data_IF_259152731335
#
_entry.id   IF_259152731335
#
_cell.length_a   1.000
_cell.length_b   1.000
_cell.length_c   1.000
_cell.angle_alpha   90.00
_cell.angle_beta   90.00
_cell.angle_gamma   90.00
#
_symmetry.space_group_name_H-M   'P 1'
#
loop_
_entity.id
_entity.type
_entity.pdbx_description
1 polymer ?
#
# COMPACT_ATOMS: atom_id res chain seq x y z
N UNK A 1 -14.66 31.27 5.78
CA UNK A 1 -14.48 29.70 5.15
C UNK A 1 -13.42 29.04 5.68
N UNK A 2 -13.75 27.73 5.90
CA UNK A 2 -12.94 27.27 6.38
C UNK A 2 -11.97 26.36 6.03
N UNK A 3 -10.20 26.91 6.08
CA UNK A 3 -9.24 27.16 4.88
C UNK A 3 -8.38 25.48 5.31
N UNK A 4 -8.90 24.29 6.21
CA UNK A 4 -8.25 23.71 6.47
C UNK A 4 -8.69 22.28 5.70
N UNK A 5 -7.54 20.98 6.15
CA UNK A 5 -6.89 20.01 5.54
C UNK A 5 -8.45 19.27 6.00
N UNK A 6 -9.11 18.56 4.85
CA UNK A 6 -10.28 17.05 5.02
C UNK A 6 -9.70 16.42 5.80
N UNK A 7 -10.48 15.28 7.38
CA UNK A 7 -9.54 14.41 7.34
C UNK A 7 -9.34 13.47 6.76
N UNK A 8 -9.14 12.96 5.42
CA UNK A 8 -8.39 12.11 4.41
C UNK A 8 -7.28 12.95 4.18
N UNK A 9 -7.29 14.30 3.89
CA UNK A 9 -6.28 14.99 3.94
C UNK A 9 -4.77 15.05 4.62
N UNK A 10 -5.44 15.54 6.55
CA UNK A 10 -4.83 15.13 7.16
C UNK A 10 -4.12 13.77 7.25
N UNK A 11 -5.41 12.91 7.23
CA UNK A 11 -4.25 11.65 7.69
C UNK A 11 -2.85 11.48 6.72
N UNK A 12 -3.43 11.51 5.43
CA UNK A 12 -2.38 11.13 4.30
C UNK A 12 -0.90 11.88 4.39
N UNK A 13 -1.06 13.66 5.13
CA UNK A 13 0.28 14.35 6.07
C UNK A 13 0.10 13.76 6.79
N UNK A 14 -0.06 13.27 7.80
CA UNK A 14 0.02 12.83 8.71
C UNK A 14 1.06 11.28 8.91
N UNK A 15 0.62 11.16 8.06
CA UNK A 15 1.48 9.85 7.45
C UNK A 15 2.49 10.21 6.57
N UNK A 16 2.93 10.87 5.90
CA UNK A 16 3.91 11.20 5.31
C UNK A 16 4.77 11.89 6.04
N UNK A 17 4.60 12.55 6.91
CA UNK A 17 5.29 13.18 8.50
C UNK A 17 5.73 12.48 8.81
N UNK A 18 5.12 11.10 9.29
CA UNK A 18 5.73 10.51 10.10
C UNK A 18 6.69 9.17 9.50
N UNK A 19 6.69 9.13 7.85
CA UNK A 19 7.64 8.13 6.98
C UNK A 19 8.83 9.45 6.76
N UNK A 20 8.97 10.74 7.08
CA UNK A 20 9.87 11.58 6.75
C UNK A 20 10.71 11.84 8.04
N UNK A 21 10.28 11.17 9.09
CA UNK A 21 11.06 11.43 10.55
C UNK A 21 11.30 10.49 10.97
N UNK A 22 10.51 9.19 10.67
CA UNK A 22 10.83 7.70 11.23
C UNK A 22 11.67 7.07 10.00
N UNK A 23 12.52 6.74 10.80
CA UNK A 23 13.57 6.31 10.19
C UNK A 23 12.99 4.46 9.89
N UNK A 24 13.05 3.52 8.11
CA UNK A 24 12.07 2.43 8.13
C UNK A 24 12.95 1.68 8.47
N UNK A 25 13.20 0.63 9.28
CA UNK A 25 14.10 -0.33 9.48
C UNK A 25 13.88 -1.44 8.49
N UNK A 26 14.76 -2.19 7.98
CA UNK A 26 14.96 -3.29 7.26
C UNK A 26 13.44 -4.28 6.85
N UNK A 27 12.78 -4.50 8.12
CA UNK A 27 11.26 -5.14 8.17
C UNK A 27 10.93 -4.30 7.73
N UNK A 28 10.32 -3.05 7.76
CA UNK A 28 9.34 -2.15 7.04
C UNK A 28 9.32 -1.71 5.71
N UNK A 29 11.03 -1.87 5.36
CA UNK A 29 11.24 -1.56 3.63
C UNK A 29 10.77 -2.96 2.91
N UNK A 30 10.94 -4.36 3.17
CA UNK A 30 10.30 -5.21 3.15
C UNK A 30 8.90 -4.80 3.17
N UNK A 31 8.09 -4.88 4.14
CA UNK A 31 6.41 -4.88 4.31
C UNK A 31 6.02 -3.30 3.43
N UNK A 32 6.60 -2.73 2.90
CA UNK A 32 6.21 -1.55 2.21
C UNK A 32 6.46 -2.39 0.00
N UNK A 33 7.43 -2.60 0.53
CA UNK A 33 7.93 -3.51 -0.96
C UNK A 33 7.06 -4.35 -1.40
N UNK A 34 6.14 -5.44 -0.12
CA UNK A 34 5.89 -6.63 -0.61
C UNK A 34 4.09 -5.86 -0.66
N UNK A 35 3.66 -4.94 0.02
CA UNK A 35 2.39 -4.27 -0.16
C UNK A 35 2.34 -3.58 -1.65
N UNK A 36 3.72 -2.95 -1.91
CA UNK A 36 3.35 -2.56 -3.78
C UNK A 36 3.39 -3.43 -4.59
N UNK A 37 4.18 -5.00 -4.43
CA UNK A 37 3.87 -5.89 -5.32
C UNK A 37 2.25 -6.34 -5.19
N UNK A 38 1.46 -6.61 -4.35
CA UNK A 38 0.66 -7.18 -3.92
C UNK A 38 -0.67 -6.28 -4.50
N UNK A 39 -0.50 -5.12 -4.20
CA UNK A 39 -1.01 -3.98 -5.13
C UNK A 39 -1.29 -3.92 -6.41
N UNK A 40 0.01 -3.90 -7.09
CA UNK A 40 0.37 -4.27 -8.64
C UNK A 40 -0.64 -5.35 -9.10
N UNK A 41 -0.38 -6.09 -8.41
CA UNK A 41 -1.03 -7.78 -8.43
C UNK A 41 -2.29 -7.64 -8.87
N UNK A 42 -3.49 -6.85 -7.29
CA UNK A 42 -4.84 -7.14 -7.31
C UNK A 42 -5.42 -5.60 -8.17
N UNK A 43 -4.58 -4.89 -8.26
CA UNK A 43 -4.93 -3.76 -9.59
C UNK A 43 -5.75 -4.67 -11.12
N UNK A 44 -5.05 -5.87 -11.57
CA UNK A 44 -5.58 -6.80 -12.40
C UNK A 44 -5.13 -7.60 -12.36
N UNK A 45 -6.06 -9.06 -11.57
CA UNK A 45 -5.95 -9.96 -11.66
C UNK A 45 -7.00 -10.89 -12.90
N UNK A 46 -6.39 -11.45 -12.93
CA UNK A 46 -5.32 -12.40 -13.09
C UNK A 46 -3.95 -11.24 -13.84
N UNK A 47 -3.06 -11.53 -12.80
CA UNK A 47 -2.03 -10.53 -13.48
C UNK A 47 -0.86 -11.32 -14.14
N UNK A 48 -0.70 -10.86 -15.04
CA UNK A 48 1.12 -11.52 -16.30
C UNK A 48 2.34 -10.52 -15.49
N UNK A 49 3.78 -11.28 -15.13
CA UNK A 49 4.26 -10.60 -14.81
C UNK A 49 4.53 -9.02 -15.19
N UNK A 50 4.66 -9.04 -16.41
CA UNK A 50 4.63 -8.08 -17.48
C UNK A 50 3.83 -6.71 -17.17
N UNK A 51 2.26 -7.13 -16.98
CA UNK A 51 1.44 -6.58 -16.19
C UNK A 51 2.09 -5.90 -14.96
N UNK A 52 2.86 -6.53 -13.50
CA UNK A 52 3.30 -5.93 -12.72
C UNK A 52 4.44 -5.41 -13.37
N UNK A 53 5.49 -5.55 -14.04
CA UNK A 53 6.57 -5.06 -14.16
C UNK A 53 6.35 -3.10 -14.90
N UNK A 54 5.42 -3.40 -14.93
CA UNK A 54 4.75 -1.95 -15.85
C UNK A 54 4.02 -0.86 -14.88
N UNK A 55 3.61 -1.48 -14.19
CA UNK A 55 2.64 -1.35 -13.03
C UNK A 55 3.84 -0.66 -12.46
N UNK A 56 4.63 -1.30 -11.72
CA UNK A 56 5.63 -0.76 -10.82
C UNK A 56 6.78 0.36 -11.22
N UNK A 57 7.26 0.19 -13.19
CA UNK A 57 8.68 0.83 -12.88
C UNK A 57 9.42 0.00 -12.99
N UNK A 58 9.48 -1.57 -12.84
CA UNK A 58 11.12 -2.13 -12.91
C UNK A 58 10.45 -3.54 -13.57
N UNK A 59 12.33 -3.67 -14.43
CA UNK A 59 12.37 -4.96 -15.16
C UNK A 59 12.05 -6.02 -14.90
N UNK A 60 11.46 -6.83 -15.42
CA UNK A 60 10.49 -7.99 -15.41
C UNK A 60 11.90 -8.93 -14.55
N UNK A 61 13.07 -9.38 -14.61
CA UNK A 61 13.80 -9.87 -13.49
C UNK A 61 13.80 -9.25 -12.31
N UNK A 62 13.96 -8.68 -12.16
CA UNK A 62 13.49 -8.09 -10.72
C UNK A 62 12.05 -8.16 -9.98
N UNK A 63 11.04 -7.84 -10.81
CA UNK A 63 9.97 -8.49 -10.46
C UNK A 63 9.65 -9.70 -10.21
N UNK A 64 10.01 -10.72 -11.19
CA UNK A 64 9.95 -12.01 -11.21
C UNK A 64 10.44 -12.68 -9.78
N UNK A 65 11.66 -12.51 -8.97
CA UNK A 65 12.27 -11.89 -8.06
C UNK A 65 11.29 -11.81 -6.61
N UNK A 66 10.94 -10.88 -7.17
CA UNK A 66 10.18 -10.21 -6.09
C UNK A 66 8.77 -11.06 -5.49
N UNK A 67 8.06 -11.36 -6.65
CA UNK A 67 6.70 -12.66 -7.22
C UNK A 67 7.30 -13.76 -6.31
N UNK A 68 8.44 -14.61 -6.66
CA UNK A 68 8.95 -15.90 -6.28
C UNK A 68 9.02 -15.62 -4.90
N UNK A 69 9.41 -14.51 -4.28
CA UNK A 69 9.49 -14.28 -2.64
C UNK A 69 7.97 -14.30 -2.02
N UNK A 70 7.01 -13.88 -2.95
CA UNK A 70 5.74 -13.40 -2.51
C UNK A 70 5.29 -14.93 -2.37
N UNK A 71 5.19 -15.78 -3.63
CA UNK A 71 4.71 -17.29 -3.33
C UNK A 71 5.07 -18.19 -2.51
N UNK A 72 6.97 -17.98 -2.13
CA UNK A 72 7.02 -18.69 -1.16
C UNK A 72 6.63 -18.46 0.23
N UNK A 73 6.03 -17.11 0.29
CA UNK A 73 5.75 -16.83 1.65
C UNK A 73 3.97 -16.78 1.71
N UNK A 74 3.60 -17.71 0.67
CA UNK A 74 2.13 -17.99 0.75
C UNK A 74 1.17 -16.77 0.18
N UNK A 75 1.58 -15.74 -0.30
CA UNK A 75 0.77 -14.50 -0.55
C UNK A 75 0.09 -14.66 -1.47
N UNK A 76 0.46 -15.18 -2.67
CA UNK A 76 0.28 -14.88 -4.18
C UNK A 76 0.36 -15.83 -4.47
N UNK A 77 -0.21 -16.78 -5.56
CA UNK A 77 -0.08 -18.06 -5.97
C UNK A 77 -0.42 -17.58 -7.95
N UNK A 78 0.66 -18.74 -8.35
CA UNK A 78 0.43 -18.99 -9.80
C UNK A 78 -0.56 -19.56 -10.41
N UNK A 79 -1.24 -19.26 -11.61
CA UNK A 79 -2.14 -19.82 -11.99
C UNK A 79 -1.96 -19.84 -13.50
N UNK A 80 -2.81 -20.66 -14.53
CA UNK A 80 -2.64 -20.53 -15.38
C UNK A 80 -3.65 -18.76 -16.35
N UNK A 81 -3.01 -18.25 -17.16
CA UNK A 81 -3.56 -17.34 -18.04
C UNK A 81 -4.92 -18.05 -18.80
N UNK A 82 -6.03 -17.34 -18.56
CA UNK A 82 -7.14 -17.79 -19.06
C UNK A 82 -7.24 -17.47 -20.17
N UNK A 83 -6.76 -16.68 -21.10
CA UNK A 83 -6.37 -16.30 -22.58
C UNK A 83 -5.10 -16.62 -23.30
N UNK A 84 -4.09 -17.40 -22.21
CA UNK A 84 -3.05 -18.05 -22.80
C UNK A 84 -2.00 -18.70 -21.94
N UNK A 85 -2.85 -20.43 -22.97
CA UNK A 85 -2.60 -21.64 -21.51
C UNK A 85 -0.59 -21.46 -21.67
N UNK A 86 0.64 -20.84 -22.27
CA UNK A 86 1.31 -21.10 -22.16
C UNK A 86 2.15 -19.77 -21.11
N UNK A 87 1.00 -19.02 -20.73
CA UNK A 87 1.53 -17.76 -19.68
C UNK A 87 1.13 -17.65 -18.71
N UNK A 88 1.98 -18.28 -17.68
CA UNK A 88 1.27 -17.96 -16.30
C UNK A 88 0.96 -16.57 -15.98
N UNK A 89 -0.15 -16.89 -14.89
CA UNK A 89 -0.62 -15.30 -14.33
C UNK A 89 -0.88 -15.63 -12.80
N UNK A 90 -0.55 -14.51 -11.76
CA UNK A 90 -1.02 -14.08 -10.76
C UNK A 90 -2.06 -14.04 -10.27
N UNK A 91 -2.24 -14.19 -8.91
CA UNK A 91 -3.48 -14.31 -8.28
C UNK A 91 -2.99 -13.93 -6.49
N UNK A 92 -3.65 -12.93 -6.06
CA UNK A 92 -3.84 -12.77 -4.33
C UNK A 92 -4.03 -14.18 -4.04
N UNK A 93 -3.55 -15.13 -2.89
CA UNK A 93 -4.18 -16.05 -1.90
C UNK A 93 -5.09 -15.12 -1.16
N UNK A 94 -5.93 -15.76 -0.27
CA UNK A 94 -6.66 -15.40 0.78
C UNK A 94 -5.92 -14.59 2.17
N UNK A 95 -4.43 -15.37 1.98
CA UNK A 95 -3.41 -14.80 2.97
C UNK A 95 -3.08 -13.43 2.32
N UNK A 96 -2.80 -13.25 1.22
CA UNK A 96 -2.54 -12.27 0.77
C UNK A 96 -3.30 -10.94 0.57
N UNK A 97 -4.27 -11.79 0.28
CA UNK A 97 -6.12 -10.23 0.98
C UNK A 97 -6.20 -9.89 1.97
N UNK A 98 -5.91 -10.90 2.82
CA UNK A 98 -6.09 -10.45 3.99
C UNK A 98 -5.25 -9.60 4.94
N UNK A 99 -3.80 -9.49 4.34
CA UNK A 99 -3.03 -8.18 4.55
C UNK A 99 -3.26 -7.49 4.21
N UNK A 100 -3.73 -7.34 2.96
CA UNK A 100 -4.27 -5.59 1.89
C UNK A 100 -5.06 -5.28 2.87
N UNK A 101 -6.18 -6.04 3.47
CA UNK A 101 -7.50 -5.39 3.90
C UNK A 101 -6.89 -5.32 5.33
N UNK A 102 -6.38 -5.98 5.88
CA UNK A 102 -5.53 -5.21 7.44
C UNK A 102 -4.84 -3.84 7.55
N UNK A 103 -4.01 -3.41 6.35
CA UNK A 103 -3.90 -1.87 6.34
C UNK A 103 -4.97 -1.39 5.87
N UNK A 104 -5.65 -1.38 4.80
CA UNK A 104 -7.01 -0.76 4.18
C UNK A 104 -7.84 -0.23 5.67
N UNK A 105 -8.11 -1.38 6.85
CA UNK A 105 -8.33 -0.68 7.98
C UNK A 105 -7.68 -0.21 9.06
N UNK A 106 -6.35 -0.19 9.05
CA UNK A 106 -5.76 0.48 9.29
C UNK A 106 -5.74 2.39 9.65
N UNK A 107 -5.43 2.27 7.46
CA UNK A 107 -5.80 3.72 7.17
C UNK A 107 -7.00 4.19 7.95
N UNK A 108 -8.38 3.64 7.58
CA UNK A 108 -9.80 3.50 7.99
C UNK A 108 -9.73 4.12 9.25
N UNK A 109 -9.04 3.61 9.98
CA UNK A 109 -9.34 3.71 11.74
C UNK A 109 -8.65 5.26 11.88
N UNK A 110 -7.95 5.95 11.39
CA UNK A 110 -6.86 7.10 11.40
C UNK A 110 -7.74 8.11 10.96
N UNK A 111 -8.54 8.14 9.87
CA UNK A 111 -9.41 8.30 9.22
C UNK A 111 -10.59 8.85 10.19
N UNK A 112 -11.18 7.89 10.65
CA UNK A 112 -12.52 7.97 11.16
C UNK A 112 -12.17 8.26 12.93
N UNK A 113 -10.90 8.29 13.06
CA UNK A 113 -10.51 9.19 14.53
C UNK A 113 -10.80 10.65 14.16
N UNK A 114 -10.06 11.01 13.34
CA UNK A 114 -10.19 12.29 12.96
C UNK A 114 -11.48 12.67 12.39
N UNK A 115 -12.26 12.32 12.05
CA UNK A 115 -13.99 12.69 11.70
C UNK A 115 -14.44 12.87 12.58
N UNK A 116 -13.55 12.26 14.24
CA UNK A 116 -14.51 12.53 15.11
C UNK A 116 -14.11 13.69 16.26
N UNK A 117 -13.54 14.06 15.72
CA UNK A 117 -12.61 15.22 16.49
C UNK A 117 -13.39 16.88 16.43
N UNK A 118 -13.34 17.52 17.08
CA UNK A 118 -13.46 19.18 16.86
C UNK A 118 -13.01 19.77 16.13
N UNK A 119 -13.43 20.31 15.41
CA UNK A 119 -12.75 22.10 14.50
C UNK A 119 -11.53 21.99 14.98
N UNK A 120 -11.83 23.09 16.36
CA UNK A 120 -10.76 23.48 17.24
C UNK A 120 -9.13 22.33 17.33
N UNK A 121 -9.67 20.99 17.46
CA UNK A 121 -8.74 19.24 17.77
C UNK A 121 -8.12 19.12 16.45
N UNK A 122 -9.17 19.33 14.97
CA UNK A 122 -8.78 19.30 13.62
C UNK A 122 -7.36 20.10 13.39
N UNK A 123 -7.80 21.59 13.65
CA UNK A 123 -7.07 22.60 13.09
C UNK A 123 -5.31 22.53 14.09
N UNK A 124 -5.46 21.79 15.67
CA UNK A 124 -4.43 21.63 16.38
C UNK A 124 -3.44 20.46 15.81
N UNK A 125 -4.13 19.52 15.00
CA UNK A 125 -3.62 18.24 14.41
C UNK A 125 -2.67 18.81 13.45
N UNK A 126 -3.40 19.91 12.17
CA UNK A 126 -3.31 20.31 11.38
C UNK A 126 -2.06 21.26 11.55
N UNK A 127 -1.72 22.02 12.43
CA UNK A 127 -0.52 22.82 13.00
C UNK A 127 0.30 22.32 13.80
N UNK A 128 -0.26 20.78 13.97
CA UNK A 128 1.29 19.90 14.62
C UNK A 128 1.54 19.09 13.35
N UNK A 129 0.98 19.22 12.35
CA UNK A 129 1.81 18.72 11.64
C UNK A 129 2.32 19.22 10.00
N UNK A 130 1.93 20.60 10.10
CA UNK A 130 2.53 21.38 9.87
C UNK A 130 3.99 21.82 10.46
N UNK A 131 4.05 21.95 11.58
CA UNK A 131 5.69 22.05 12.43
C UNK A 131 6.39 21.38 11.96
N UNK A 132 5.76 19.66 11.86
CA UNK A 132 6.35 18.60 11.99
C UNK A 132 7.51 18.53 10.12
N UNK A 133 6.32 19.03 9.00
CA UNK A 133 7.18 19.10 7.59
C UNK A 133 7.94 20.19 7.53
N UNK A 134 7.86 21.25 8.59
CA UNK A 134 9.22 22.38 8.21
C UNK A 134 10.54 21.53 8.06
#
# INVERSE_FOLDING_TARGET
MFGGSTPDALAARFTAVVHMWVSEGPAERVDRARRKMLSAISSREPATLNDVAKHIGRGAPAVSRSVDALVRAGLVERTQDPNNRRRLALRLTQQGRDLMSARIAAGSALRGKLERLAHSELRAVERAIEILER
#
